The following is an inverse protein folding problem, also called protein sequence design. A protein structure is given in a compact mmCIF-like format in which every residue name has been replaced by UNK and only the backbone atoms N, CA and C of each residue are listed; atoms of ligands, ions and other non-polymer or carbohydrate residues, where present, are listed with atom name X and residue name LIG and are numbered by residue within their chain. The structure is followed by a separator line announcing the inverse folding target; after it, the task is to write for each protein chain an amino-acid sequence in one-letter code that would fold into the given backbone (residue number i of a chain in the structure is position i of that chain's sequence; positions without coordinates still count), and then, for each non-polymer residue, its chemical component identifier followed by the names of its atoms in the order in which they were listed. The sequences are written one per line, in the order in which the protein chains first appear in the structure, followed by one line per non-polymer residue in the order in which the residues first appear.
data_IF_438598687381
#
_entry.id   IF_438598687381
#
_cell.length_a   1.000
_cell.length_b   1.000
_cell.length_c   1.000
_cell.angle_alpha   90.00
_cell.angle_beta   90.00
_cell.angle_gamma   90.00
#
_symmetry.space_group_name_H-M   'P 1'
#
loop_
_entity.id
_entity.type
_entity.pdbx_description
1 polymer ?
#
# COMPACT_ATOMS: atom_id res chain seq x y z
N UNK A 1 9.14 -14.29 1.58
CA UNK A 1 10.24 -14.25 2.62
C UNK A 1 9.63 -12.95 3.08
N UNK A 2 10.70 -11.53 3.04
CA UNK A 2 10.90 -10.30 2.81
C UNK A 2 10.55 -10.26 1.27
N UNK A 3 8.82 -10.18 0.76
CA UNK A 3 8.80 -10.80 -0.68
C UNK A 3 9.41 -9.20 -1.86
N UNK A 4 9.09 -8.04 -0.83
CA UNK A 4 9.64 -6.85 -1.45
C UNK A 4 9.49 -5.47 -0.80
N UNK A 5 10.85 -5.62 -1.13
CA UNK A 5 11.66 -3.81 -0.62
C UNK A 5 12.74 -3.05 -1.93
N UNK A 6 11.62 -1.65 -1.79
CA UNK A 6 12.38 -1.01 -2.60
C UNK A 6 12.12 0.74 -2.26
N UNK A 7 12.48 1.56 -3.35
CA UNK A 7 11.91 2.38 -2.62
C UNK A 7 10.80 2.71 -3.59
N UNK A 8 9.59 3.33 -3.16
CA UNK A 8 8.31 3.36 -3.46
C UNK A 8 8.02 5.43 -3.17
N UNK A 9 7.19 5.53 -4.18
CA UNK A 9 6.43 6.64 -4.00
C UNK A 9 5.55 6.86 -3.73
N UNK A 10 5.46 7.33 -2.93
CA UNK A 10 4.32 7.84 -1.73
C UNK A 10 3.65 9.55 -2.47
N UNK A 11 2.35 9.37 -2.67
CA UNK A 11 2.00 10.91 -3.15
C UNK A 11 1.38 11.07 -1.61
N UNK A 12 0.86 10.34 -0.51
CA UNK A 12 0.45 10.91 0.59
C UNK A 12 1.62 11.49 1.62
N UNK A 13 2.79 10.73 1.10
CA UNK A 13 3.77 11.20 2.46
C UNK A 13 4.93 13.02 1.45
N UNK A 14 4.04 13.01 -0.20
CA UNK A 14 4.98 13.75 -1.01
C UNK A 14 6.30 13.86 -1.75
N UNK A 15 6.57 12.59 -1.04
CA UNK A 15 7.44 12.07 -1.50
C UNK A 15 8.18 11.20 -1.90
N UNK A 16 9.79 10.86 -2.30
CA UNK A 16 10.61 9.13 -2.03
C UNK A 16 10.09 8.31 -0.17
N UNK A 17 9.32 7.39 -0.10
CA UNK A 17 9.24 6.61 0.91
C UNK A 17 10.06 5.32 1.02
N UNK A 18 10.95 4.80 1.20
CA UNK A 18 11.58 3.46 1.81
C UNK A 18 10.85 2.63 2.65
N UNK A 19 10.51 1.69 1.94
CA UNK A 19 9.94 0.77 2.77
C UNK A 19 9.51 -0.42 2.68
N UNK A 20 9.27 -1.44 2.71
CA UNK A 20 8.93 -2.99 2.95
C UNK A 20 7.75 -3.27 2.62
N UNK A 21 7.40 -4.28 1.70
CA UNK A 21 6.07 -5.01 1.89
C UNK A 21 6.14 -6.74 1.50
N UNK A 22 5.17 -6.85 2.24
CA UNK A 22 5.31 -8.92 1.90
C UNK A 22 3.53 -8.90 2.02
N UNK A 23 3.27 -10.42 0.87
CA UNK A 23 2.33 -10.75 0.71
C UNK A 23 2.34 -11.67 1.57
N UNK A 24 0.88 -11.37 2.60
CA UNK A 24 0.56 -12.81 4.06
C UNK A 24 -0.23 -13.63 3.22
N UNK A 25 -0.49 -13.64 2.33
CA UNK A 25 -1.64 -14.22 1.41
C UNK A 25 -1.89 -14.19 0.00
N UNK A 26 -1.78 -15.24 -1.39
CA UNK A 26 -1.58 -14.07 -2.66
C UNK A 26 -3.20 -13.46 -3.04
N UNK A 27 -3.54 -13.20 -1.69
CA UNK A 27 -4.71 -12.10 -2.00
C UNK A 27 -4.48 -10.75 -1.34
N UNK A 28 -3.36 -11.06 -0.21
CA UNK A 28 -3.75 -10.42 0.98
C UNK A 28 -1.86 -9.47 1.17
N UNK A 29 -1.97 -8.42 0.36
CA UNK A 29 -0.34 -7.50 0.62
C UNK A 29 -0.82 -6.26 1.89
N UNK A 30 0.97 -6.77 2.60
CA UNK A 30 0.97 -5.06 3.39
C UNK A 30 2.03 -5.16 3.06
N UNK A 31 2.22 -3.53 3.14
CA UNK A 31 3.35 -2.88 3.12
C UNK A 31 3.32 -1.41 4.39
N UNK A 32 4.74 -1.42 4.50
CA UNK A 32 5.08 -0.35 5.34
C UNK A 32 6.00 0.67 4.57
N UNK A 33 5.92 2.69 4.51
CA UNK A 33 7.14 2.67 4.16
C UNK A 33 7.47 4.11 4.96
N UNK A 34 8.19 4.79 5.13
CA UNK A 34 8.97 5.96 5.92
C UNK A 34 9.59 6.75 4.91
N UNK A 35 8.81 7.90 4.74
CA UNK A 35 9.27 9.17 4.26
C UNK A 35 10.84 9.09 4.22
N UNK A 36 11.68 9.87 3.09
CA UNK A 36 12.87 9.80 3.67
C UNK A 36 13.59 11.22 3.52
N UNK A 37 12.08 12.60 3.16
CA UNK A 37 11.95 13.89 3.03
C UNK A 37 11.24 14.24 4.04
N UNK A 38 10.82 13.93 5.00
CA UNK A 38 10.06 14.40 6.17
C UNK A 38 9.56 13.45 7.48
N UNK A 39 8.97 14.07 7.94
CA UNK A 39 8.89 13.00 9.36
C UNK A 39 7.22 12.34 9.19
N UNK A 40 7.39 11.14 8.44
CA UNK A 40 6.34 10.71 8.37
C UNK A 40 6.12 8.95 7.52
N UNK A 41 4.98 8.40 8.11
CA UNK A 41 4.88 6.98 8.03
C UNK A 41 3.87 7.03 7.42
N UNK A 42 3.63 5.37 6.11
CA UNK A 42 2.82 5.15 5.49
C UNK A 42 2.20 3.42 5.67
N UNK A 43 1.00 2.79 6.15
CA UNK A 43 0.86 1.61 6.18
C UNK A 43 -0.08 1.29 4.83
N UNK A 44 0.10 0.36 4.18
CA UNK A 44 -0.47 0.09 2.85
C UNK A 44 -1.04 -1.01 2.95
N UNK A 45 -2.64 -1.53 2.95
CA UNK A 45 -2.78 -2.87 3.09
C UNK A 45 -3.74 -3.02 1.33
N UNK A 46 -3.46 -3.90 1.14
CA UNK A 46 -4.24 -4.32 -0.22
C UNK A 46 -4.82 -5.58 -0.25
N UNK A 47 -6.02 -5.82 -0.31
CA UNK A 47 -6.75 -6.86 -0.43
C UNK A 47 -7.67 -7.11 -1.47
N UNK A 48 -7.38 -8.36 -2.13
CA UNK A 48 -8.09 -9.04 -3.47
C UNK A 48 -9.37 -9.66 -3.04
N UNK A 49 -10.48 -9.01 -2.99
CA UNK A 49 -11.98 -9.53 -3.16
C UNK A 49 -12.22 -10.63 -4.22
N UNK A 50 -12.89 -11.69 -3.71
CA UNK A 50 -13.64 -12.45 -5.00
C UNK A 50 -14.62 -11.22 -5.58
N UNK A 51 -14.72 -11.98 -7.14
CA UNK A 51 -15.22 -11.39 -8.07
C UNK A 51 -14.54 -9.94 -8.21
N UNK A 52 -13.25 -10.00 -8.86
CA UNK A 52 -12.65 -9.01 -9.43
C UNK A 52 -13.03 -7.73 -8.36
N UNK A 53 -13.48 -7.64 -7.23
CA UNK A 53 -12.96 -6.15 -6.79
C UNK A 53 -11.51 -6.37 -5.79
N UNK A 54 -11.24 -5.22 -5.74
CA UNK A 54 -9.89 -4.78 -4.79
C UNK A 54 -9.88 -3.98 -3.92
N UNK A 55 -9.64 -3.73 -2.46
CA UNK A 55 -9.58 -3.20 -1.68
C UNK A 55 -8.35 -2.63 -1.31
N UNK A 56 -7.77 -1.54 -1.41
CA UNK A 56 -6.79 -0.65 -0.97
C UNK A 56 -6.96 0.62 0.29
N UNK A 57 -6.33 0.27 1.28
CA UNK A 57 -6.16 1.09 2.49
C UNK A 57 -5.14 1.45 2.41
N UNK A 58 -4.84 2.87 2.28
CA UNK A 58 -3.67 3.35 2.86
C UNK A 58 -3.52 4.57 3.99
N UNK A 59 -3.01 4.37 5.36
CA UNK A 59 -2.63 5.25 6.29
C UNK A 59 -1.44 5.81 6.54
N UNK A 60 -1.47 6.69 6.05
CA UNK A 60 -0.57 8.07 6.63
C UNK A 60 -0.17 8.54 8.07
N UNK A 61 0.36 9.40 8.66
CA UNK A 61 0.52 10.16 9.62
C UNK A 61 -0.07 11.05 9.34
N UNK A 62 -0.14 11.65 8.37
CA UNK A 62 -1.19 12.88 7.60
C UNK A 62 -2.22 12.83 7.28
N UNK A 63 -2.85 11.59 6.45
CA UNK A 63 -3.87 11.24 5.84
C UNK A 63 -4.04 9.85 6.04
N UNK A 64 -5.61 9.37 6.21
CA UNK A 64 -5.60 7.92 5.89
C UNK A 64 -7.18 7.94 4.95
N UNK A 65 -6.47 6.87 3.58
CA UNK A 65 -7.58 6.69 2.28
C UNK A 65 -7.65 5.51 2.10
N UNK A 66 -9.07 5.06 2.27
CA UNK A 66 -9.28 4.04 1.39
C UNK A 66 -9.79 4.00 -0.03
N UNK A 67 -9.71 2.98 -0.97
CA UNK A 67 -10.53 2.86 -2.03
C UNK A 67 -10.95 1.63 -2.43
N UNK A 68 -11.97 1.54 -2.92
CA UNK A 68 -12.30 0.14 -3.69
C UNK A 68 -12.34 0.06 -4.99
N UNK A 69 -11.61 -0.54 -5.89
CA UNK A 69 -11.81 -0.48 -6.90
C UNK A 69 -12.59 -2.41 -7.63
N UNK A 70 -13.35 -1.66 -8.89
CA UNK A 70 -13.98 -2.65 -9.27
C UNK A 70 -13.48 -3.31 -10.77
N UNK A 71 -12.99 -4.25 -11.08
CA UNK A 71 -12.73 -4.60 -12.41
C UNK A 71 -14.03 -6.00 -13.25
N UNK A 72 -14.56 -5.71 -14.11
CA UNK A 72 -15.27 -6.92 -14.64
C UNK A 72 -14.43 -7.57 -15.85
N UNK A 73 -13.70 -8.69 -15.63
CA UNK A 73 -13.16 -8.90 -16.53
C UNK A 73 -14.44 -9.80 -17.61
N UNK A 74 -14.03 -9.54 -18.73
CA UNK A 74 -15.16 -10.05 -19.88
C UNK A 74 -14.89 -11.33 -20.40
#
# INVERSE_FOLDING_TARGET
GLDDAGVLESRTLGGSVFGVGKYLSPKLYVSYGVSMVGSGSALTLKYLLRKGFDVEIESSTVETRGSVNWRKEK
#
